data_IF_972500960357
#
_entry.id   IF_972500960357
#
_cell.length_a   1.000
_cell.length_b   1.000
_cell.length_c   1.000
_cell.angle_alpha   90.00
_cell.angle_beta   90.00
_cell.angle_gamma   90.00
#
_symmetry.space_group_name_H-M   'P 1'
#
loop_
_entity.id
_entity.type
_entity.pdbx_description
1 polymer ?
#
# COMPACT_ATOMS: atom_id res chain seq x y z
N UNK A 1 -5.72 -2.84 16.07
CA UNK A 1 -4.69 -3.21 15.61
C UNK A 1 -4.75 -1.86 14.49
N UNK A 2 -5.88 -2.23 13.08
CA UNK A 2 -5.89 -1.83 11.76
C UNK A 2 -6.21 0.09 12.01
N UNK A 3 -7.00 0.59 13.22
CA UNK A 3 -7.02 1.75 13.57
C UNK A 3 -5.23 2.62 14.02
N UNK A 4 -4.63 1.88 14.72
CA UNK A 4 -3.28 2.07 14.81
C UNK A 4 -2.16 2.33 14.11
N UNK A 5 -2.79 1.25 13.15
CA UNK A 5 -1.51 1.29 11.91
C UNK A 5 -2.02 2.12 10.76
N UNK A 6 -3.64 2.38 10.96
CA UNK A 6 -3.83 3.81 10.02
C UNK A 6 -3.50 5.15 10.42
N UNK A 7 -3.06 5.57 12.19
CA UNK A 7 -2.47 6.81 12.16
C UNK A 7 -1.11 6.51 12.21
N UNK A 8 -0.73 5.72 12.27
CA UNK A 8 0.67 6.06 12.23
C UNK A 8 1.55 6.02 10.95
N UNK A 9 0.77 5.54 9.92
CA UNK A 9 1.28 5.78 8.29
C UNK A 9 0.80 7.06 8.02
N UNK A 10 -0.70 7.32 8.07
CA UNK A 10 -1.51 8.77 8.39
C UNK A 10 0.07 9.98 8.49
N UNK A 11 0.59 9.79 9.73
CA UNK A 11 1.55 10.83 10.75
C UNK A 11 3.05 10.48 9.52
N UNK A 12 3.09 9.36 9.59
CA UNK A 12 4.65 9.39 8.38
C UNK A 12 3.96 10.06 7.58
N UNK A 13 3.18 9.55 6.23
CA UNK A 13 2.79 10.64 5.21
C UNK A 13 2.97 12.26 5.78
N UNK A 14 1.79 12.57 6.38
CA UNK A 14 1.76 14.35 7.18
C UNK A 14 3.57 14.55 7.03
N UNK A 15 4.14 13.85 8.12
CA UNK A 15 5.07 14.30 8.47
C UNK A 15 6.97 14.77 7.26
N UNK A 16 6.56 13.32 6.18
CA UNK A 16 7.19 13.63 5.29
C UNK A 16 7.06 14.14 4.23
N UNK A 17 5.57 14.42 3.77
CA UNK A 17 5.49 15.22 2.42
C UNK A 17 4.97 16.94 2.94
N UNK A 18 4.69 17.00 4.17
CA UNK A 18 4.08 18.70 4.63
C UNK A 18 3.12 18.61 4.35
N UNK A 19 2.13 17.71 4.10
CA UNK A 19 0.52 18.19 4.15
C UNK A 19 -0.16 18.30 5.54
N UNK A 20 -1.17 18.88 4.94
CA UNK A 20 -2.61 18.50 6.51
C UNK A 20 -3.13 17.54 6.35
N UNK A 21 -3.63 17.08 7.57
CA UNK A 21 -4.08 15.95 8.06
C UNK A 21 -5.49 15.60 7.25
N UNK A 22 -6.12 16.42 7.21
CA UNK A 22 -7.41 16.68 6.26
C UNK A 22 -7.22 15.93 4.83
N UNK A 23 -5.67 16.19 4.06
CA UNK A 23 -5.15 15.84 3.31
C UNK A 23 -4.88 13.89 2.77
N UNK A 24 -5.17 12.97 3.78
CA UNK A 24 -4.92 12.28 3.97
C UNK A 24 -5.74 11.06 4.59
N UNK A 25 -5.99 9.79 3.70
CA UNK A 25 -6.61 8.80 4.55
C UNK A 25 -6.08 7.43 4.48
N UNK A 26 -6.62 6.16 5.28
CA UNK A 26 -5.87 4.88 4.75
C UNK A 26 -7.42 4.19 5.05
N UNK A 27 -7.09 3.21 4.06
CA UNK A 27 -7.72 2.46 3.94
C UNK A 27 -6.88 1.06 4.32
N UNK A 28 -7.34 -0.07 4.99
CA UNK A 28 -6.70 -1.70 5.23
C UNK A 28 -7.25 -2.50 4.62
N UNK A 29 -6.94 -3.27 3.58
CA UNK A 29 -8.04 -4.50 3.12
C UNK A 29 -6.94 -5.86 3.49
N UNK A 30 -7.85 -6.82 3.94
CA UNK A 30 -7.30 -8.40 3.89
C UNK A 30 -7.42 -8.68 2.26
N UNK A 31 -6.83 -9.22 2.10
CA UNK A 31 -6.47 -10.51 1.05
C UNK A 31 -5.74 -11.63 1.26
N UNK A 32 -6.95 -12.43 0.77
CA UNK A 32 -6.22 -14.15 1.00
C UNK A 32 -5.25 -14.18 -0.19
N UNK A 33 -3.94 -15.11 0.55
CA UNK A 33 -2.94 -15.45 0.03
C UNK A 33 -3.29 -16.03 -1.61
N UNK A 34 -4.66 -16.87 -1.76
CA UNK A 34 -5.08 -17.67 -3.31
C UNK A 34 -5.20 -16.34 -3.74
N UNK A 35 -5.59 -15.27 -3.60
CA UNK A 35 -6.22 -14.38 -4.41
C UNK A 35 -5.22 -12.90 -4.91
N UNK A 36 -3.69 -12.83 -3.92
CA UNK A 36 -3.10 -12.35 -4.26
C UNK A 36 -2.36 -11.60 -5.58
N UNK A 37 -2.26 -13.18 -6.55
CA UNK A 37 -1.50 -12.33 -7.39
C UNK A 37 -2.59 -11.75 -8.12
N UNK A 38 -4.00 -12.47 -8.52
CA UNK A 38 -5.02 -11.47 -9.00
C UNK A 38 -4.99 -10.11 -8.85
N UNK A 39 -5.59 -10.33 -7.39
CA UNK A 39 -6.45 -8.93 -6.77
C UNK A 39 -6.00 -8.10 -6.19
N UNK A 40 -3.77 -8.19 -5.94
CA UNK A 40 -2.96 -7.38 -5.57
C UNK A 40 -1.88 -7.50 -6.57
N UNK A 41 -0.89 -8.13 -6.81
CA UNK A 41 0.50 -8.17 -7.53
C UNK A 41 0.07 -7.52 -9.08
N UNK A 42 -0.98 -8.17 -9.70
CA UNK A 42 -0.58 -8.14 -11.08
C UNK A 42 -1.38 -6.46 -11.48
N UNK A 43 -2.48 -6.06 -10.79
CA UNK A 43 -3.25 -4.95 -10.84
C UNK A 43 -2.19 -3.55 -10.14
N UNK A 44 -1.84 -3.78 -8.99
CA UNK A 44 -1.42 -2.88 -7.78
C UNK A 44 0.06 -2.39 -7.89
N UNK A 45 0.58 -3.63 -8.35
CA UNK A 45 2.40 -3.68 -8.09
C UNK A 45 2.68 -3.68 -9.63
N UNK A 46 2.51 -4.49 -10.70
CA UNK A 46 3.24 -5.28 -11.83
C UNK A 46 2.30 -3.83 -12.63
N UNK A 47 1.06 -3.92 -12.49
CA UNK A 47 0.10 -2.40 -13.60
C UNK A 47 0.83 -1.12 -12.88
N UNK A 48 1.09 -0.79 -11.57
CA UNK A 48 1.67 0.25 -11.28
C UNK A 48 2.81 0.74 -10.96
N UNK A 49 3.60 0.34 -12.09
CA UNK A 49 5.02 -0.25 -11.90
C UNK A 49 5.85 0.91 -11.43
N UNK A 50 5.16 2.22 -12.68
CA UNK A 50 6.09 3.61 -12.86
C UNK A 50 5.67 4.48 -10.85
N UNK A 51 4.98 4.03 -10.54
CA UNK A 51 4.57 4.73 -9.09
C UNK A 51 4.89 3.54 -7.55
N UNK A 52 5.25 2.41 -8.34
CA UNK A 52 6.04 1.39 -6.97
C UNK A 52 7.47 1.55 -6.76
N UNK A 53 7.44 2.43 -5.32
CA UNK A 53 8.90 3.05 -5.09
C UNK A 53 9.84 2.05 -4.47
N UNK A 54 8.44 0.92 -3.87
CA UNK A 54 9.48 -0.16 -3.10
C UNK A 54 9.34 -1.25 -3.54
N UNK A 55 9.85 -1.75 -4.61
CA UNK A 55 8.97 -3.21 -5.08
C UNK A 55 9.19 -4.32 -4.31
N UNK A 56 8.47 -5.63 -4.62
CA UNK A 56 8.64 -6.83 -3.93
C UNK A 56 9.71 -7.08 -4.39
N UNK A 57 10.34 -8.25 -3.67
CA UNK A 57 11.81 -9.33 -3.85
C UNK A 57 11.10 -10.31 -4.65
N UNK A 58 9.87 -10.61 -4.86
CA UNK A 58 9.32 -11.99 -5.14
C UNK A 58 8.36 -11.38 -6.87
N UNK A 59 8.35 -12.57 -7.46
CA UNK A 59 7.38 -12.38 -8.48
C UNK A 59 6.31 -13.79 -8.21
N UNK A 60 5.32 -13.70 -8.02
CA UNK A 60 4.64 -15.16 -7.84
C UNK A 60 4.50 -15.92 -9.37
N UNK A 61 4.74 -15.20 -10.37
CA UNK A 61 4.53 -16.08 -11.78
C UNK A 61 5.74 -16.43 -11.66
N UNK A 62 6.78 -16.58 -11.36
CA UNK A 62 7.92 -17.16 -11.57
C UNK A 62 8.71 -18.42 -10.76
#
# INVERSE_FOLDING_TARGET
MKHAVAENLAKAVIETLGVDESSVSVAIEDVAMSDWAGKVYAPDIQGKSNTIYKKPGYDPFQ
#
